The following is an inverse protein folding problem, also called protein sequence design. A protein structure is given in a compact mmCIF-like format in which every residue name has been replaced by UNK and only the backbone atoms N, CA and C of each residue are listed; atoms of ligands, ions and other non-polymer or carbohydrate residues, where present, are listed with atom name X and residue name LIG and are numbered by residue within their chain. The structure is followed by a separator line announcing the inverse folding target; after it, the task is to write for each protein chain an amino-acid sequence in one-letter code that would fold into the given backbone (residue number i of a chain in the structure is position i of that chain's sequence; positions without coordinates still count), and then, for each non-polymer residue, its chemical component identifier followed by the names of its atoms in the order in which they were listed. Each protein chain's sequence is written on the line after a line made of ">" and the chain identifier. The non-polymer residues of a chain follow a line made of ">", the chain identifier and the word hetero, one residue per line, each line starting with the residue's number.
data_IF_989214175219
#
_entry.id   IF_989214175219
#
_cell.length_a   1.000
_cell.length_b   1.000
_cell.length_c   1.000
_cell.angle_alpha   90.00
_cell.angle_beta   90.00
_cell.angle_gamma   90.00
#
_symmetry.space_group_name_H-M   'P 1'
#
loop_
_entity.id
_entity.type
_entity.pdbx_description
1 polymer ?
#
# COMPACT_ATOMS: atom_id res chain seq x y z
N UNK A 1 17.11 -19.91 -23.56
CA UNK A 1 15.63 -19.52 -23.35
C UNK A 1 14.64 -18.80 -22.89
N UNK A 2 14.62 -17.41 -22.99
CA UNK A 2 13.90 -16.22 -21.98
C UNK A 2 12.54 -17.36 -22.49
N UNK A 3 12.13 -17.22 -21.00
CA UNK A 3 10.69 -17.62 -20.62
C UNK A 3 9.44 -16.77 -21.10
N UNK A 4 8.96 -17.34 -22.73
CA UNK A 4 7.19 -16.86 -22.78
C UNK A 4 6.30 -16.49 -21.77
N UNK A 5 6.20 -15.41 -21.25
CA UNK A 5 5.49 -15.41 -19.27
C UNK A 5 4.19 -14.61 -20.18
N UNK A 6 3.12 -14.74 -20.09
CA UNK A 6 2.18 -13.48 -20.51
C UNK A 6 2.21 -12.65 -19.55
N UNK A 7 2.54 -12.20 -18.24
CA UNK A 7 3.00 -11.50 -17.60
C UNK A 7 4.35 -10.43 -17.80
N UNK A 8 5.17 -11.02 -18.87
CA UNK A 8 5.79 -10.03 -19.27
C UNK A 8 5.63 -8.86 -20.19
N UNK A 9 4.44 -10.18 -21.21
CA UNK A 9 3.97 -9.57 -22.36
C UNK A 9 3.02 -7.83 -21.98
N UNK A 10 2.47 -8.01 -20.91
CA UNK A 10 1.64 -6.97 -19.97
C UNK A 10 2.30 -5.55 -19.42
N UNK A 11 3.83 -6.41 -19.10
CA UNK A 11 4.70 -5.26 -19.02
C UNK A 11 5.97 -4.43 -19.71
N UNK A 12 5.14 -4.95 -21.35
CA UNK A 12 6.00 -4.39 -22.20
C UNK A 12 5.23 -3.50 -23.38
N UNK A 13 5.51 -2.17 -23.17
CA UNK A 13 4.87 -0.84 -23.26
C UNK A 13 5.38 -0.09 -24.57
N UNK A 14 4.40 0.36 -25.20
CA UNK A 14 4.98 0.64 -26.46
C UNK A 14 5.13 2.57 -26.36
N UNK A 15 6.17 2.25 -26.32
CA UNK A 15 6.82 3.60 -26.49
C UNK A 15 7.12 4.90 -27.19
N UNK A 16 7.21 4.40 -28.34
CA UNK A 16 7.62 5.14 -30.19
C UNK A 16 6.72 4.01 -30.93
N UNK A 17 6.20 4.65 -32.23
CA UNK A 17 6.23 4.19 -33.54
C UNK A 17 6.99 3.09 -33.76
N UNK A 18 7.00 1.52 -33.56
CA UNK A 18 7.92 0.44 -34.06
C UNK A 18 9.18 0.36 -32.11
N UNK A 19 8.45 0.51 -31.01
CA UNK A 19 9.39 0.43 -30.19
C UNK A 19 8.25 -0.11 -29.11
N UNK A 20 8.95 -1.19 -28.27
CA UNK A 20 8.13 -1.41 -27.08
C UNK A 20 9.33 -1.73 -26.14
N UNK A 21 9.17 -1.40 -24.44
CA UNK A 21 9.89 -1.31 -23.68
C UNK A 21 9.39 -1.76 -22.52
N UNK A 22 10.38 -2.64 -21.51
CA UNK A 22 9.87 -3.09 -20.65
C UNK A 22 10.00 -2.01 -19.34
N UNK A 23 8.15 -2.20 -18.84
CA UNK A 23 7.85 -1.20 -17.34
C UNK A 23 7.66 -1.86 -16.12
N UNK A 24 7.84 -1.83 -15.13
CA UNK A 24 7.53 -2.47 -13.92
C UNK A 24 6.31 -1.70 -13.54
N UNK A 25 6.50 -0.29 -13.84
CA UNK A 25 5.55 0.99 -13.22
C UNK A 25 4.53 1.28 -14.39
N UNK A 26 3.39 1.51 -13.33
CA UNK A 26 2.28 1.92 -14.29
C UNK A 26 2.50 3.32 -14.70
N UNK A 27 1.96 3.61 -16.06
CA UNK A 27 1.91 5.44 -16.50
C UNK A 27 1.32 5.98 -15.60
N UNK A 28 2.15 7.21 -15.55
CA UNK A 28 1.49 8.25 -14.27
C UNK A 28 2.23 8.43 -13.65
N UNK A 29 2.01 9.47 -13.00
CA UNK A 29 2.23 10.19 -11.72
C UNK A 29 2.05 9.22 -10.26
N UNK A 30 1.11 8.41 -10.24
CA UNK A 30 0.47 7.35 -9.36
C UNK A 30 -0.91 8.46 -8.98
N UNK A 31 -1.16 7.73 -7.54
CA UNK A 31 -2.58 8.35 -6.99
C UNK A 31 -2.03 8.84 -6.09
N UNK A 32 -2.32 10.38 -5.80
CA UNK A 32 -1.95 10.65 -4.67
C UNK A 32 -3.39 12.02 -4.35
N UNK A 33 -3.39 11.97 -3.02
CA UNK A 33 -4.39 12.33 -2.41
C UNK A 33 -4.01 12.90 -0.95
N UNK A 34 -4.52 14.48 -0.86
CA UNK A 34 -4.32 14.76 0.34
C UNK A 34 -5.70 15.05 1.40
N UNK A 35 -5.20 14.49 2.38
CA UNK A 35 -6.64 14.09 3.87
C UNK A 35 -6.24 15.62 4.51
N UNK A 36 -7.88 16.05 4.67
CA UNK A 36 -7.63 16.77 5.75
C UNK A 36 -9.01 16.99 7.06
N UNK A 37 -8.96 15.73 7.08
CA UNK A 37 -9.71 15.60 8.53
C UNK A 37 -9.23 14.26 8.77
N UNK A 38 -9.29 14.11 10.19
CA UNK A 38 -9.20 12.64 10.94
C UNK A 38 -10.20 11.33 10.07
N UNK A 39 -11.43 11.86 10.38
CA UNK A 39 -11.88 10.70 9.56
C UNK A 39 -11.73 10.18 8.13
N UNK A 40 -11.18 11.19 7.32
CA UNK A 40 -10.60 10.47 6.06
C UNK A 40 -9.49 9.77 6.42
N UNK A 41 -8.63 10.32 6.91
CA UNK A 41 -7.19 9.77 7.98
C UNK A 41 -7.81 8.20 8.02
N UNK A 42 -9.08 7.80 9.38
CA UNK A 42 -9.07 6.63 9.72
C UNK A 42 -9.86 5.90 8.67
N UNK A 43 -10.60 6.29 7.78
CA UNK A 43 -11.07 5.96 6.51
C UNK A 43 -9.96 5.15 5.95
N UNK A 44 -9.24 5.80 5.32
CA UNK A 44 -7.94 5.73 4.80
C UNK A 44 -7.16 4.48 5.27
N UNK A 45 -6.79 4.21 6.23
CA UNK A 45 -6.39 3.49 7.21
C UNK A 45 -6.91 2.02 7.15
N UNK A 46 -8.08 2.10 7.67
CA UNK A 46 -9.09 0.67 7.61
C UNK A 46 -9.06 0.08 5.99
N UNK A 47 -9.04 0.95 5.26
CA UNK A 47 -8.89 0.74 3.51
C UNK A 47 -7.78 0.08 3.42
N UNK A 48 -7.03 0.19 3.62
CA UNK A 48 -5.64 -0.37 3.64
C UNK A 48 -5.12 -1.28 4.47
N UNK A 49 -5.62 -1.58 5.80
CA UNK A 49 -5.60 -3.08 6.18
C UNK A 49 -6.99 -4.06 5.51
N UNK A 50 -7.53 -3.77 5.32
CA UNK A 50 -8.80 -4.71 4.58
C UNK A 50 -8.25 -4.77 3.33
N UNK A 51 -7.38 -4.35 2.32
CA UNK A 51 -7.21 -4.44 1.30
C UNK A 51 -6.76 -5.97 0.99
N UNK A 52 -5.88 -6.54 1.53
CA UNK A 52 -5.64 -8.21 1.52
C UNK A 52 -6.65 -8.95 1.55
N UNK A 53 -7.88 -8.68 2.12
CA UNK A 53 -8.65 -9.55 2.34
C UNK A 53 -9.57 -9.37 1.54
N UNK A 54 -10.15 -8.16 0.88
CA UNK A 54 -10.90 -7.44 -0.18
C UNK A 54 -10.16 -8.37 -1.52
N UNK A 55 -9.01 -8.27 -1.56
CA UNK A 55 -8.42 -8.98 -2.91
C UNK A 55 -8.01 -10.80 -2.64
N UNK A 56 -8.40 -11.35 -1.23
CA UNK A 56 -8.46 -12.65 -1.59
C UNK A 56 -7.57 -13.07 -1.31
N UNK A 57 -6.26 -12.65 -0.87
CA UNK A 57 -4.63 -12.75 -0.12
C UNK A 57 -4.60 -13.66 1.11
N UNK A 58 -5.40 -13.32 1.74
CA UNK A 58 -5.80 -13.94 3.32
C UNK A 58 -7.10 -13.64 3.99
N UNK A 59 -7.49 -14.69 4.75
CA UNK A 59 -8.89 -14.58 5.01
C UNK A 59 -9.14 -13.27 6.35
N UNK A 60 -8.05 -13.02 7.07
CA UNK A 60 -7.96 -12.38 8.16
C UNK A 60 -6.97 -11.23 7.72
N UNK A 61 -7.43 -9.87 8.30
CA UNK A 61 -6.29 -8.65 8.33
C UNK A 61 -5.19 -8.76 8.37
N UNK A 62 -4.72 -9.74 9.81
CA UNK A 62 -3.57 -9.62 10.68
C UNK A 62 -2.87 -10.89 10.16
N UNK A 63 -3.75 -11.47 9.01
CA UNK A 63 -2.35 -12.90 8.16
C UNK A 63 -1.47 -11.69 7.14
N UNK A 64 -1.97 -10.53 6.85
CA UNK A 64 -0.96 -10.20 5.68
C UNK A 64 0.49 -9.21 6.60
N UNK A 65 1.37 -10.15 6.74
CA UNK A 65 2.70 -9.98 7.25
C UNK A 65 3.16 -8.92 6.57
N UNK A 66 2.86 -7.94 5.20
CA UNK A 66 3.14 -6.79 4.48
C UNK A 66 2.62 -5.70 5.31
N UNK A 67 1.46 -5.68 6.22
CA UNK A 67 0.78 -4.32 6.97
C UNK A 67 1.08 -4.08 8.50
N UNK A 68 1.43 -2.47 8.49
CA UNK A 68 0.93 -2.33 9.76
C UNK A 68 -0.22 -2.90 10.63
N UNK A 69 -1.27 -3.42 10.47
CA UNK A 69 -2.09 -3.67 10.78
C UNK A 69 -1.83 -4.39 12.29
N UNK A 70 -1.15 -5.69 12.70
CA UNK A 70 -0.80 -6.10 13.52
C UNK A 70 -0.28 -5.20 14.82
N UNK A 71 0.76 -4.38 14.35
CA UNK A 71 1.29 -3.44 15.47
C UNK A 71 0.33 -2.47 16.05
N UNK A 72 -0.71 -2.05 15.59
CA UNK A 72 -2.28 -1.14 15.91
C UNK A 72 -2.82 -2.01 16.29
N UNK A 73 -3.03 -3.52 16.05
CA UNK A 73 -3.95 -4.01 16.71
C UNK A 73 -3.78 -4.75 18.31
N UNK A 74 -2.31 -4.92 18.35
CA UNK A 74 -1.28 -5.17 19.38
C UNK A 74 -0.82 -4.13 20.38
N UNK A 75 -1.84 -3.19 20.37
CA UNK A 75 -1.11 -2.01 21.04
C UNK A 75 -0.02 -1.29 20.92
N UNK A 76 0.67 -2.15 19.91
CA UNK A 76 2.06 -1.35 19.09
C UNK A 76 2.81 -2.33 20.04
N UNK A 77 2.81 -3.31 20.88
CA UNK A 77 3.51 -4.25 21.51
C UNK A 77 4.05 -5.16 19.94
N UNK A 78 3.34 -5.80 19.39
CA UNK A 78 4.04 -6.54 18.25
C UNK A 78 4.71 -6.15 17.39
N UNK A 79 6.07 -6.32 17.82
CA UNK A 79 7.09 -6.17 16.33
C UNK A 79 7.91 -7.05 15.81
N UNK A 80 7.23 -7.03 14.35
CA UNK A 80 8.15 -8.01 13.10
C UNK A 80 9.65 -7.79 13.22
N UNK A 81 10.64 -8.47 13.53
CA UNK A 81 12.08 -8.64 13.22
C UNK A 81 12.63 -8.23 11.94
N UNK A 82 11.43 -8.94 11.00
CA UNK A 82 11.96 -8.85 9.25
C UNK A 82 11.36 -7.83 8.94
N UNK A 83 10.62 -6.87 9.54
CA UNK A 83 9.94 -5.59 8.59
C UNK A 83 10.52 -4.53 9.41
N UNK A 84 10.71 -3.18 8.54
CA UNK A 84 10.81 -1.75 9.19
C UNK A 84 10.34 -1.82 10.36
N UNK A 85 11.03 -1.18 11.07
CA UNK A 85 10.16 0.09 12.49
C UNK A 85 9.00 0.66 12.06
N UNK A 86 7.85 0.37 12.86
CA UNK A 86 7.03 1.12 12.45
C UNK A 86 7.05 2.57 13.40
N UNK A 87 7.09 3.35 13.08
CA UNK A 87 6.59 4.96 14.46
C UNK A 87 4.98 5.26 13.69
N UNK A 88 4.09 5.07 14.92
CA UNK A 88 2.95 5.64 15.02
C UNK A 88 2.38 7.23 14.42
N UNK A 89 1.33 7.11 13.76
CA UNK A 89 1.19 8.40 13.86
C UNK A 89 0.65 9.27 14.57
N UNK A 90 1.16 10.59 14.38
CA UNK A 90 1.21 12.00 15.71
C UNK A 90 -0.16 12.27 15.74
N UNK A 91 -0.51 11.41 16.59
CA UNK A 91 -2.29 11.78 16.90
C UNK A 91 -2.65 13.49 16.96
N UNK A 92 -1.91 14.26 17.66
CA UNK A 92 -1.86 15.73 17.67
C UNK A 92 -1.60 16.25 16.75
N UNK A 93 -1.33 15.49 15.66
CA UNK A 93 -1.66 16.39 14.39
C UNK A 93 -2.98 16.96 13.80
N UNK A 94 -4.08 16.53 13.86
CA UNK A 94 -5.49 16.63 14.34
C UNK A 94 -6.24 17.43 15.82
N UNK A 95 -5.36 17.83 16.62
CA UNK A 95 -5.67 18.19 17.49
C UNK A 95 -4.76 20.01 17.28
N UNK A 96 -3.97 19.96 16.79
CA UNK A 96 -2.84 21.21 16.29
C UNK A 96 -4.16 21.88 15.65
N UNK A 97 -4.94 20.98 14.39
CA UNK A 97 -5.76 21.80 13.10
C UNK A 97 -7.07 22.36 13.51
N UNK A 98 -7.47 22.68 14.65
CA UNK A 98 -8.41 23.03 15.64
C UNK A 98 -8.77 24.45 15.87
N UNK A 99 -7.64 25.22 15.22
CA UNK A 99 -7.42 26.33 16.13
C UNK A 99 -7.67 27.69 14.58
#
# INVERSE_FOLDING_TARGET
>A
MQAEDPLLDELMVRDRPGNTTFRFWQEGAGYDRNFSSQKVVEASINYIHLNPVKKGLVDHVRDWKWSSVRWYESEREIVDSELPVISGLPWDFFEASQV
#
